data_IF_346790529276
#
_entry.id   IF_346790529276
#
_cell.length_a   1.000
_cell.length_b   1.000
_cell.length_c   1.000
_cell.angle_alpha   90.00
_cell.angle_beta   90.00
_cell.angle_gamma   90.00
#
_symmetry.space_group_name_H-M   'P 1'
#
loop_
_entity.id
_entity.type
_entity.pdbx_description
1 polymer ?
#
# COMPACT_ATOMS: atom_id res chain seq x y z
N UNK A 1 4.93 -2.29 10.05
CA UNK A 1 4.07 -2.23 9.01
C UNK A 1 3.98 -1.30 8.21
N UNK A 2 3.67 -1.07 7.27
CA UNK A 2 3.92 -0.35 5.90
C UNK A 2 2.40 0.20 5.43
N UNK A 3 2.52 2.25 5.32
CA UNK A 3 1.37 2.99 4.87
C UNK A 3 1.57 2.99 3.35
N UNK A 4 0.32 2.82 2.42
CA UNK A 4 0.80 3.52 1.27
C UNK A 4 -0.26 4.20 0.62
N UNK A 5 0.16 5.77 0.26
CA UNK A 5 -1.03 6.21 -0.23
C UNK A 5 -1.31 6.77 -1.48
N UNK A 6 -2.51 6.92 -2.19
CA UNK A 6 -2.58 6.66 -3.46
C UNK A 6 -3.65 8.03 -3.60
N UNK A 7 -3.23 8.01 -5.76
CA UNK A 7 -3.98 9.07 -6.13
C UNK A 7 -5.29 9.32 -5.57
N UNK A 8 -6.14 8.03 -5.59
CA UNK A 8 -7.94 8.07 -5.37
C UNK A 8 -8.29 6.91 -4.42
N UNK A 9 -9.54 7.22 -3.57
CA UNK A 9 -9.71 6.15 -2.74
C UNK A 9 -10.10 4.83 -3.48
N UNK A 10 -10.30 4.75 -4.74
CA UNK A 10 -10.72 4.15 -4.81
C UNK A 10 -9.38 2.38 -5.53
N UNK A 11 -8.14 3.52 -5.96
CA UNK A 11 -7.37 3.14 -6.11
C UNK A 11 -6.03 1.93 -4.88
N UNK A 12 -6.77 2.74 -3.78
CA UNK A 12 -6.75 2.30 -2.14
C UNK A 12 -7.58 1.45 -1.80
N UNK A 13 -8.64 0.91 -2.44
CA UNK A 13 -9.67 0.07 -2.08
C UNK A 13 -9.15 -0.78 -2.82
N UNK A 14 -8.65 -0.95 -3.88
CA UNK A 14 -8.45 -1.91 -4.96
C UNK A 14 -6.69 -2.69 -4.91
N UNK A 15 -5.92 -1.93 -3.87
CA UNK A 15 -4.64 -1.99 -3.70
C UNK A 15 -4.85 -2.83 -2.40
N UNK A 16 -5.76 -2.23 -1.46
CA UNK A 16 -6.60 -3.29 0.08
C UNK A 16 -7.08 -4.38 -0.21
N UNK A 17 -8.23 -4.37 -1.65
CA UNK A 17 -8.74 -5.98 -1.58
C UNK A 17 -7.75 -6.91 -2.04
N UNK A 18 -7.01 -6.23 -3.31
CA UNK A 18 -5.68 -7.40 -3.41
C UNK A 18 -4.70 -8.07 -2.24
N UNK A 19 -4.42 -6.81 -1.60
CA UNK A 19 -3.59 -7.47 -0.46
C UNK A 19 -4.40 -8.65 0.38
N UNK A 20 -5.68 -8.44 0.74
CA UNK A 20 -6.16 -9.07 1.58
C UNK A 20 -6.71 -10.66 1.34
N UNK A 21 -7.23 -10.31 -0.34
CA UNK A 21 -6.92 -11.69 -0.85
C UNK A 21 -5.84 -12.18 -1.00
N UNK A 22 -4.69 -11.84 -0.86
CA UNK A 22 -3.03 -12.89 -0.55
C UNK A 22 -2.80 -12.88 0.89
N UNK A 23 -3.79 -12.31 1.58
CA UNK A 23 -3.42 -12.79 3.04
C UNK A 23 -2.99 -11.79 3.84
N UNK A 24 -3.05 -11.14 3.82
CA UNK A 24 -2.60 -9.81 4.45
C UNK A 24 -3.64 -9.01 5.51
N UNK A 25 -3.11 -8.43 6.74
CA UNK A 25 -3.86 -7.85 7.08
C UNK A 25 -3.88 -6.42 6.53
N UNK A 26 -4.98 -5.47 6.32
CA UNK A 26 -5.21 -4.63 5.68
C UNK A 26 -5.99 -3.66 6.29
N UNK A 27 -5.37 -2.56 6.50
CA UNK A 27 -6.55 -1.21 6.96
C UNK A 27 -6.89 -0.03 6.05
N UNK A 28 -7.69 -0.24 5.69
CA UNK A 28 -7.89 1.19 4.96
C UNK A 28 -8.51 2.50 5.47
N UNK A 29 -7.87 3.47 4.89
CA UNK A 29 -8.02 4.47 5.46
C UNK A 29 -8.08 6.13 4.40
N UNK A 30 -9.17 5.94 3.82
CA UNK A 30 -9.76 7.12 2.83
C UNK A 30 -8.93 6.82 1.51
N UNK A 31 -7.46 7.59 0.98
CA UNK A 31 -6.56 7.48 -0.16
C UNK A 31 -5.57 6.31 0.52
N UNK A 32 -5.32 6.19 1.88
CA UNK A 32 -4.31 5.17 2.43
C UNK A 32 -4.91 3.94 2.59
N UNK A 33 -3.58 2.88 2.90
CA UNK A 33 -4.02 1.66 3.51
C UNK A 33 -3.08 1.36 4.35
N UNK A 34 -2.93 0.33 5.25
CA UNK A 34 -2.08 0.22 5.80
C UNK A 34 -1.75 -1.57 6.19
N UNK A 35 -0.57 -1.80 5.92
CA UNK A 35 -0.71 -3.00 5.31
C UNK A 35 0.87 -4.14 6.43
N UNK A 36 0.75 -4.87 6.76
CA UNK A 36 1.50 -5.70 8.14
C UNK A 36 2.15 -6.99 7.00
N UNK A 37 3.37 -6.29 7.11
CA UNK A 37 4.62 -7.04 6.09
C UNK A 37 4.03 -7.80 4.81
N UNK A 38 4.19 -7.00 4.20
CA UNK A 38 3.93 -7.27 2.77
C UNK A 38 5.19 -8.05 1.60
N UNK A 39 4.89 -8.93 1.17
CA UNK A 39 6.10 -9.45 0.21
C UNK A 39 6.85 -8.49 -0.49
N UNK A 40 7.95 -8.30 -0.44
CA UNK A 40 8.15 -7.08 -2.22
C UNK A 40 7.89 -7.05 -3.16
N UNK A 41 7.44 -8.24 -3.74
CA UNK A 41 6.71 -9.10 -5.02
C UNK A 41 5.06 -8.17 -4.85
N UNK A 42 4.52 -8.58 -3.81
CA UNK A 42 3.02 -8.00 -3.79
C UNK A 42 3.06 -6.51 -3.85
N UNK A 43 3.95 -6.27 -2.68
CA UNK A 43 4.21 -4.60 -2.63
C UNK A 43 4.45 -3.67 -3.95
N UNK A 44 5.29 -4.16 -4.86
CA UNK A 44 5.84 -3.61 -5.98
C UNK A 44 5.31 -3.93 -7.20
N UNK A 45 3.66 -4.77 -6.91
CA UNK A 45 2.94 -5.30 -7.99
C UNK A 45 1.83 -4.43 -7.30
N UNK A 46 1.23 -3.41 -6.43
CA UNK A 46 0.33 -2.77 -5.69
C UNK A 46 1.02 -1.22 -5.85
N UNK A 47 2.39 -0.86 -6.31
CA UNK A 47 2.68 0.26 -5.88
C UNK A 47 2.81 0.50 -7.59
N UNK A 48 2.54 -0.33 -8.73
CA UNK A 48 2.75 -0.34 -9.83
C UNK A 48 1.37 -0.17 -10.23
N UNK A 49 0.44 -1.30 -10.04
CA UNK A 49 -0.85 -1.29 -10.71
C UNK A 49 -1.80 -0.30 -10.40
N UNK A 50 -1.58 -0.13 -8.79
CA UNK A 50 -2.70 0.85 -8.55
C UNK A 50 -2.20 2.37 -8.16
N UNK A 51 -0.75 2.44 -8.14
CA UNK A 51 -0.50 3.61 -8.22
C UNK A 51 -0.51 3.83 -7.15
N UNK A 52 0.21 3.93 -5.85
CA UNK A 52 0.61 3.98 -5.13
C UNK A 52 2.08 4.68 -5.06
N UNK A 53 2.36 5.99 -4.71
CA UNK A 53 3.27 6.69 -4.66
C UNK A 53 4.28 7.18 -3.60
N UNK A 54 3.50 6.81 -1.90
CA UNK A 54 3.95 7.33 -1.02
C UNK A 54 4.28 5.72 0.37
N UNK A 55 5.34 5.64 0.32
CA UNK A 55 5.51 4.57 1.42
C UNK A 55 6.14 4.68 2.82
N UNK A 56 5.05 4.82 3.78
CA UNK A 56 5.68 5.21 5.07
C UNK A 56 5.83 4.10 6.09
N UNK A 57 6.94 3.62 6.45
CA UNK A 57 7.35 2.55 7.66
C UNK A 57 6.84 3.26 8.87
N UNK A 58 6.62 1.81 9.68
CA UNK A 58 6.34 2.30 11.08
C UNK A 58 7.04 2.57 11.88
N UNK A 59 8.06 2.41 11.87
CA UNK A 59 9.85 2.57 12.49
C UNK A 59 10.23 3.86 12.28
N UNK A 60 9.31 4.58 11.62
CA UNK A 60 10.03 6.17 11.09
C UNK A 60 10.71 6.19 10.02
N UNK A 61 11.12 5.23 9.08
CA UNK A 61 11.21 5.53 7.68
C UNK A 61 10.54 5.20 6.95
N UNK A 62 10.77 6.49 6.08
CA UNK A 62 9.85 7.03 4.67
C UNK A 62 10.49 7.06 3.26
N UNK A 63 10.06 5.96 2.83
CA UNK A 63 10.03 5.56 1.27
C UNK A 63 8.93 6.63 0.31
N UNK A 64 9.77 7.01 -0.36
CA UNK A 64 9.05 7.87 -1.84
C UNK A 64 8.88 7.54 -3.09
N UNK A 65 8.33 7.12 -3.87
CA UNK A 65 8.02 6.60 -5.21
C UNK A 65 8.03 7.39 -5.98
N UNK A 66 8.25 7.20 -7.33
CA UNK A 66 7.92 8.20 -8.43
C UNK A 66 9.07 9.19 -8.40
N UNK A 67 9.64 9.52 -7.90
CA UNK A 67 10.84 10.61 -7.90
C UNK A 67 11.73 10.77 -9.16
#
# INVERSE_FOLDING_TARGET
MIKLEFLTSRDAQHGAYYLQDRGYSVKLMGKALVVDKPDPADLALVMTTYRAFTVDLADGDTLVYGK
#
